data_IF_975749972657
#
_entry.id   IF_975749972657
#
_cell.length_a   1.000
_cell.length_b   1.000
_cell.length_c   1.000
_cell.angle_alpha   90.00
_cell.angle_beta   90.00
_cell.angle_gamma   90.00
#
_symmetry.space_group_name_H-M   'P 1'
#
loop_
_entity.id
_entity.type
_entity.pdbx_description
1 polymer ?
#
# COMPACT_ATOMS: atom_id res chain seq x y z
N UNK A 1 53.67 -6.49 9.05
CA UNK A 1 52.36 -5.78 9.26
C UNK A 1 52.49 -5.78 10.54
N UNK A 2 51.89 -5.16 11.54
CA UNK A 2 52.12 -5.02 13.13
C UNK A 2 50.68 -5.78 13.03
N UNK A 3 50.38 -6.26 14.22
CA UNK A 3 48.86 -7.05 14.97
C UNK A 3 47.95 -5.39 14.79
N UNK A 4 48.41 -4.36 15.22
CA UNK A 4 47.21 -3.13 14.99
C UNK A 4 46.71 -3.35 13.50
N UNK A 5 47.53 -3.35 12.12
CA UNK A 5 47.20 -3.80 11.07
C UNK A 5 46.12 -4.72 10.75
N UNK A 6 45.99 -5.77 11.43
CA UNK A 6 45.46 -6.60 11.11
C UNK A 6 44.10 -6.42 11.86
N UNK A 7 44.04 -5.89 13.24
CA UNK A 7 43.06 -5.38 13.81
C UNK A 7 42.16 -4.25 13.00
N UNK A 8 42.76 -3.28 12.67
CA UNK A 8 41.79 -2.24 11.76
C UNK A 8 41.61 -2.97 10.53
N UNK A 9 41.93 -3.52 9.59
CA UNK A 9 41.69 -4.54 8.48
C UNK A 9 40.45 -5.48 8.51
N UNK A 10 40.05 -6.24 10.34
CA UNK A 10 38.95 -6.40 10.32
C UNK A 10 38.14 -6.29 11.00
N UNK A 11 37.96 -4.80 11.49
CA UNK A 11 37.15 -3.91 11.94
C UNK A 11 36.57 -3.43 10.58
N UNK A 12 37.51 -2.73 9.54
CA UNK A 12 36.45 -2.47 8.75
C UNK A 12 36.20 -3.61 7.49
N UNK A 13 36.31 -4.84 8.12
CA UNK A 13 35.86 -6.13 7.26
C UNK A 13 34.02 -6.73 7.54
N UNK A 14 34.32 -6.09 9.31
CA UNK A 14 33.32 -6.67 9.82
C UNK A 14 32.41 -5.00 9.53
N UNK A 15 32.51 -4.42 9.76
CA UNK A 15 31.91 -3.04 9.32
C UNK A 15 30.94 -2.93 7.69
N UNK A 16 31.66 -3.38 7.08
CA UNK A 16 31.74 -3.57 5.62
C UNK A 16 30.14 -5.04 5.68
N UNK A 17 30.80 -5.67 6.24
CA UNK A 17 29.70 -6.69 6.14
C UNK A 17 28.37 -6.47 6.69
N UNK A 18 28.60 -5.89 7.98
CA UNK A 18 27.45 -5.14 8.65
C UNK A 18 25.99 -4.14 7.85
N UNK A 19 27.62 -3.56 6.88
CA UNK A 19 26.46 -2.92 5.70
C UNK A 19 25.99 -3.03 4.74
N UNK A 20 26.33 -4.13 4.24
CA UNK A 20 25.93 -5.05 2.97
C UNK A 20 24.85 -6.00 3.89
N UNK A 21 24.54 -6.51 4.82
CA UNK A 21 23.07 -6.99 5.49
C UNK A 21 22.30 -5.64 5.75
N UNK A 22 22.93 -4.95 6.31
CA UNK A 22 21.67 -4.00 6.69
C UNK A 22 20.78 -3.13 5.22
N UNK A 23 21.58 -3.08 3.72
CA UNK A 23 21.15 -2.57 2.69
C UNK A 23 20.31 -3.75 2.14
N UNK A 24 20.98 -5.17 1.97
CA UNK A 24 20.28 -5.98 1.50
C UNK A 24 18.60 -6.32 2.21
N UNK A 25 19.00 -6.34 4.05
CA UNK A 25 17.65 -6.46 4.43
C UNK A 25 16.37 -5.64 3.90
N UNK A 26 17.00 -4.04 4.08
CA UNK A 26 16.22 -3.18 3.58
C UNK A 26 15.59 -3.15 2.36
N UNK A 27 16.21 -3.40 1.31
CA UNK A 27 15.73 -3.38 -0.21
C UNK A 27 14.98 -4.92 0.04
N UNK A 28 15.02 -5.90 0.74
CA UNK A 28 14.59 -7.08 0.64
C UNK A 28 12.84 -6.96 1.46
N UNK A 29 13.19 -5.90 2.22
CA UNK A 29 11.48 -5.39 3.03
C UNK A 29 10.59 -4.62 1.98
N UNK A 30 11.46 -3.08 1.08
CA UNK A 30 10.68 -2.69 0.31
C UNK A 30 9.98 -3.64 -0.86
N UNK A 31 11.19 -4.41 -0.81
CA UNK A 31 10.61 -5.14 -2.59
C UNK A 31 9.35 -5.95 -1.79
N UNK A 32 9.30 -6.51 -0.93
CA UNK A 32 8.11 -7.26 -0.12
C UNK A 32 6.93 -6.40 -0.20
N UNK A 33 6.97 -5.08 0.84
CA UNK A 33 6.21 -4.13 1.10
C UNK A 33 5.43 -3.40 -0.08
N UNK A 34 6.37 -3.37 -1.29
CA UNK A 34 5.86 -2.88 -2.38
C UNK A 34 5.07 -4.17 -3.31
N UNK A 35 5.44 -5.09 -3.02
CA UNK A 35 5.01 -6.30 -4.07
C UNK A 35 3.03 -6.63 -3.09
N UNK A 36 3.66 -6.70 -2.05
CA UNK A 36 2.49 -6.63 -1.26
C UNK A 36 1.30 -5.96 -1.24
N UNK A 37 1.76 -4.49 -1.04
CA UNK A 37 0.57 -3.47 -1.56
C UNK A 37 0.13 -3.72 -2.90
N UNK A 38 1.00 -3.87 -4.01
CA UNK A 38 0.45 -4.38 -5.81
C UNK A 38 -0.67 -5.15 -5.47
N UNK A 39 -0.27 -6.16 -4.81
CA UNK A 39 -1.25 -7.46 -4.71
C UNK A 39 -2.90 -7.00 -4.57
N UNK A 40 -2.46 -6.44 -3.38
CA UNK A 40 -4.08 -5.70 -2.64
C UNK A 40 -4.09 -4.56 -3.54
N UNK A 41 -3.65 -3.41 -4.01
CA UNK A 41 -4.61 -2.93 -4.74
C UNK A 41 -4.80 -3.68 -6.11
N UNK A 42 -4.69 -4.58 -7.09
CA UNK A 42 -4.68 -5.31 -8.07
C UNK A 42 -6.16 -6.19 -7.79
N UNK A 43 -6.22 -6.70 -6.37
CA UNK A 43 -7.12 -6.94 -6.02
C UNK A 43 -8.94 -6.55 -5.54
N UNK A 44 -8.66 -5.17 -5.43
CA UNK A 44 -9.43 -4.52 -5.58
C UNK A 44 -9.95 -4.21 -6.62
N UNK A 45 -8.92 -4.24 -6.95
CA UNK A 45 -9.35 -3.07 -8.49
C UNK A 45 -10.17 -4.44 -10.02
N UNK A 46 -10.02 -5.24 -9.53
CA UNK A 46 -10.59 -6.55 -9.87
C UNK A 46 -12.22 -6.92 -9.27
N UNK A 47 -12.16 -6.47 -7.97
CA UNK A 47 -13.59 -6.25 -7.47
C UNK A 47 -14.38 -5.24 -8.18
N UNK A 48 -13.77 -4.25 -7.88
CA UNK A 48 -14.22 -3.03 -9.13
C UNK A 48 -14.94 -3.26 -10.23
N UNK A 49 -13.77 -3.47 -10.91
CA UNK A 49 -14.00 -4.00 -12.50
C UNK A 49 -14.91 -4.89 -12.78
N UNK A 50 -15.53 -6.12 -11.11
CA UNK A 50 -16.54 -6.86 -11.92
C UNK A 50 -17.61 -6.33 -11.77
N UNK A 51 -18.05 -5.48 -10.78
CA UNK A 51 -19.14 -4.53 -10.66
C UNK A 51 -19.62 -3.20 -11.94
N UNK A 52 -18.36 -3.63 -13.14
CA UNK A 52 -18.83 -2.41 -14.13
C UNK A 52 -19.70 -3.43 -15.35
N UNK A 53 -19.72 -2.73 -16.24
CA UNK A 53 -20.64 -3.62 -16.90
C UNK A 53 -19.51 -4.20 -18.41
N UNK A 54 -18.48 -4.01 -18.17
CA UNK A 54 -16.94 -4.28 -19.27
C UNK A 54 -17.43 -4.33 -20.67
N UNK A 55 -18.33 -3.24 -20.77
CA UNK A 55 -18.37 -2.76 -22.65
C UNK A 55 -17.33 -1.81 -23.12
N UNK A 56 -16.27 -1.35 -22.11
CA UNK A 56 -15.44 -0.63 -22.47
C UNK A 56 -15.59 0.32 -23.46
N UNK A 57 -16.60 1.06 -23.33
CA UNK A 57 -17.31 1.86 -24.44
C UNK A 57 -17.28 3.77 -24.45
N UNK A 58 -15.98 3.63 -23.53
CA UNK A 58 -15.56 5.28 -23.32
C UNK A 58 -15.88 6.39 -23.05
N UNK A 59 -17.45 5.97 -22.90
CA UNK A 59 -18.54 7.35 -22.49
C UNK A 59 -17.97 7.80 -21.21
N UNK A 60 -17.71 7.59 -20.41
CA UNK A 60 -16.86 7.35 -19.06
C UNK A 60 -15.65 8.95 -18.89
N UNK A 61 -15.06 8.33 -20.31
CA UNK A 61 -13.95 8.92 -20.55
C UNK A 61 -12.69 8.53 -20.30
N UNK A 62 -12.74 7.29 -19.78
CA UNK A 62 -11.86 6.34 -19.58
C UNK A 62 -11.78 5.08 -20.95
N UNK A 63 -10.66 4.80 -21.50
CA UNK A 63 -10.45 3.88 -22.13
C UNK A 63 -10.93 2.80 -22.02
N UNK A 64 -10.94 1.97 -20.96
CA UNK A 64 -11.50 0.63 -20.42
C UNK A 64 -12.15 0.88 -19.20
N UNK A 65 -12.99 -0.29 -19.34
CA UNK A 65 -13.89 -0.10 -17.59
C UNK A 65 -12.82 -0.32 -16.44
N UNK A 66 -11.57 -1.04 -16.81
CA UNK A 66 -10.26 -0.95 -15.97
C UNK A 66 -10.02 -0.01 -15.65
N UNK A 67 -9.68 0.49 -16.43
CA UNK A 67 -9.08 2.35 -16.74
C UNK A 67 -9.99 3.20 -15.59
N UNK A 68 -11.53 2.77 -15.68
CA UNK A 68 -12.45 3.46 -15.15
C UNK A 68 -12.05 3.19 -13.54
N UNK A 69 -12.21 1.84 -13.26
CA UNK A 69 -12.08 1.80 -11.98
C UNK A 69 -10.49 1.57 -11.36
N UNK A 70 -9.58 1.69 -11.92
CA UNK A 70 -8.60 2.43 -11.18
C UNK A 70 -8.62 4.05 -11.10
N UNK A 71 -9.41 5.13 -12.14
CA UNK A 71 -9.62 5.86 -11.76
C UNK A 71 -10.26 6.37 -10.39
N UNK A 72 -11.45 5.44 -10.34
CA UNK A 72 -12.29 5.76 -8.79
C UNK A 72 -11.68 5.28 -7.48
N UNK A 73 -10.73 4.27 -8.15
CA UNK A 73 -9.76 4.14 -6.66
C UNK A 73 -8.52 4.91 -6.51
N UNK A 74 -7.68 5.38 -7.26
CA UNK A 74 -6.47 5.97 -7.14
C UNK A 74 -6.92 7.41 -7.04
N UNK A 75 -7.67 7.90 -8.12
CA UNK A 75 -7.77 8.99 -8.03
C UNK A 75 -9.20 10.09 -7.84
N UNK A 76 -9.95 9.32 -7.08
CA UNK A 76 -11.17 9.68 -6.65
C UNK A 76 -11.97 10.22 -7.42
N UNK A 77 -12.06 9.75 -8.51
CA UNK A 77 -13.03 9.83 -9.81
C UNK A 77 -14.19 9.61 -9.36
N UNK A 78 -15.39 10.63 -9.73
CA UNK A 78 -17.00 10.03 -9.95
C UNK A 78 -17.17 9.21 -9.54
N UNK A 79 -17.86 8.24 -9.21
CA UNK A 79 -18.55 6.53 -9.60
C UNK A 79 -19.97 6.39 -10.45
N UNK A 80 -20.25 7.84 -10.20
CA UNK A 80 -21.48 7.97 -11.60
C UNK A 80 -21.51 8.05 -13.29
N UNK A 81 -20.18 8.32 -13.58
CA UNK A 81 -19.78 8.58 -15.19
C UNK A 81 -20.02 7.42 -16.22
N UNK A 82 -20.22 6.45 -15.44
CA UNK A 82 -20.46 4.99 -16.06
C UNK A 82 -21.83 4.97 -16.87
N UNK A 83 -22.22 5.22 -17.83
CA UNK A 83 -23.66 5.34 -18.79
C UNK A 83 -24.17 4.15 -18.54
N UNK A 84 -23.47 3.52 -18.90
CA UNK A 84 -23.94 2.02 -19.63
C UNK A 84 -24.66 1.10 -18.26
N UNK A 85 -23.80 1.39 -16.91
CA UNK A 85 -23.82 1.21 -15.37
C UNK A 85 -25.06 1.66 -14.71
N UNK A 86 -25.78 3.39 -14.85
CA UNK A 86 -26.42 4.10 -14.31
C UNK A 86 -26.33 3.94 -12.98
N UNK A 87 -27.07 4.27 -12.39
CA UNK A 87 -27.29 4.75 -10.77
C UNK A 87 -26.77 3.67 -9.76
N UNK A 88 -27.60 2.10 -10.24
CA UNK A 88 -26.94 1.15 -9.50
C UNK A 88 -25.29 0.49 -9.73
N UNK A 89 -24.50 0.60 -10.16
CA UNK A 89 -23.21 0.46 -10.96
C UNK A 89 -22.65 1.46 -9.71
N UNK A 90 -23.45 2.91 -9.85
CA UNK A 90 -22.67 4.06 -9.20
C UNK A 90 -22.96 3.73 -7.35
N UNK A 91 -23.80 3.09 -7.00
CA UNK A 91 -24.59 2.94 -5.87
C UNK A 91 -22.95 1.94 -5.22
N UNK A 92 -23.18 0.92 -5.73
CA UNK A 92 -22.39 -0.46 -5.72
C UNK A 92 -20.76 0.25 -5.63
N UNK A 93 -19.92 0.94 -6.20
CA UNK A 93 -18.84 1.52 -6.30
C UNK A 93 -18.55 2.57 -5.45
N UNK A 94 -19.40 3.29 -5.10
CA UNK A 94 -19.29 4.41 -4.07
C UNK A 94 -19.66 3.31 -2.63
N UNK A 95 -20.23 2.20 -2.57
CA UNK A 95 -20.16 1.60 -1.29
C UNK A 95 -18.60 0.40 -0.73
N UNK A 96 -18.62 0.13 -2.09
CA UNK A 96 -17.27 -0.36 -2.22
C UNK A 96 -16.63 0.40 -1.36
N UNK A 97 -16.19 1.54 -2.41
CA UNK A 97 -15.27 2.62 -1.76
C UNK A 97 -15.38 2.95 -0.33
N UNK A 98 -16.69 3.53 0.39
CA UNK A 98 -16.90 3.83 1.63
C UNK A 98 -16.12 2.71 2.86
N UNK A 99 -16.49 1.43 1.98
CA UNK A 99 -15.92 0.09 3.24
C UNK A 99 -14.54 0.52 3.12
N UNK A 100 -13.69 0.87 1.81
CA UNK A 100 -12.12 0.32 2.10
C UNK A 100 -11.99 1.76 2.57
N UNK A 101 -12.22 2.83 2.70
CA UNK A 101 -11.72 3.93 3.34
C UNK A 101 -12.13 3.66 4.72
N UNK A 102 -13.35 3.02 5.09
CA UNK A 102 -13.76 2.65 6.70
C UNK A 102 -12.57 1.82 6.92
N UNK A 103 -12.42 1.01 6.06
CA UNK A 103 -11.09 0.12 6.81
C UNK A 103 -9.57 0.23 7.17
N UNK A 104 -9.46 1.33 6.16
CA UNK A 104 -7.87 1.87 6.05
C UNK A 104 -8.27 2.92 7.65
N UNK A 105 -9.28 3.72 7.67
CA UNK A 105 -9.34 4.94 9.14
C UNK A 105 -9.46 3.80 10.13
N UNK A 106 -9.48 2.52 10.13
CA UNK A 106 -9.86 1.75 11.45
C UNK A 106 -8.66 1.40 11.65
N UNK A 107 -7.54 0.97 10.69
CA UNK A 107 -6.20 0.28 10.88
C UNK A 107 -5.59 1.44 11.26
N UNK A 108 -5.65 2.72 10.84
CA UNK A 108 -5.17 4.02 11.38
C UNK A 108 -5.61 4.17 12.66
N UNK A 109 -6.23 4.12 13.12
CA UNK A 109 -6.86 4.41 14.32
C UNK A 109 -6.66 3.25 15.71
N UNK A 110 -6.07 2.26 14.75
CA UNK A 110 -5.89 0.87 15.77
C UNK A 110 -4.39 1.13 16.11
N UNK A 111 -3.46 1.26 15.46
CA UNK A 111 -1.91 1.30 15.25
C UNK A 111 -1.85 3.15 15.76
N UNK A 112 -2.33 3.83 15.82
CA UNK A 112 -2.19 5.43 16.48
C UNK A 112 -2.62 4.85 18.08
N UNK A 113 -3.85 4.02 18.87
CA UNK A 113 -3.78 3.73 19.87
C UNK A 113 -2.45 2.80 20.11
N UNK A 114 -2.27 1.76 19.56
CA UNK A 114 -1.08 1.10 20.10
C UNK A 114 0.34 1.53 20.14
N UNK A 115 0.49 2.67 19.41
CA UNK A 115 1.68 3.77 19.50
C UNK A 115 1.94 4.44 20.94
N UNK A 116 -0.06 5.07 21.03
CA UNK A 116 -0.12 5.48 22.28
C UNK A 116 0.42 4.93 23.89
N UNK A 117 -0.07 3.56 23.81
CA UNK A 117 0.21 2.60 24.82
C UNK A 117 2.02 2.16 25.02
N UNK A 118 2.43 2.14 23.84
CA UNK A 118 3.62 2.12 23.70
C UNK A 118 4.49 2.89 24.59
N UNK A 119 4.23 4.46 24.25
CA UNK A 119 4.73 5.71 24.35
C UNK A 119 4.50 5.75 26.02
N UNK A 120 3.28 5.27 26.46
CA UNK A 120 2.81 5.24 27.91
C UNK A 120 3.35 4.01 28.65
N UNK A 121 4.23 3.15 28.46
CA UNK A 121 4.09 2.47 28.79
C UNK A 121 5.90 2.33 29.34
N UNK A 122 6.65 2.95 28.15
CA UNK A 122 7.91 3.95 28.20
C UNK A 122 8.45 4.93 29.18
N UNK A 123 7.13 5.99 29.01
CA UNK A 123 6.95 6.56 30.74
C UNK A 123 7.05 6.39 31.92
N UNK A 124 6.61 5.15 32.09
CA UNK A 124 6.20 4.19 33.52
C UNK A 124 7.45 3.72 34.07
N UNK A 125 8.59 3.70 33.10
CA UNK A 125 9.71 2.63 32.93
C UNK A 125 10.99 3.65 33.23
N UNK A 126 10.70 4.92 33.90
CA UNK A 126 11.39 5.82 33.86
C UNK A 126 11.58 6.83 35.33
#
# INVERSE_FOLDING_TARGET
>A
MNVWGYLIIGIFLVTAFIIILTVLYNAGMMYFASKFARDTIDKQLKLLHKELPGKDCGQCGCESCMAYAHAVFTCHKEADLCVPGGEKVAAKLKAHMDKFDKLLRTEEERKKKDWVKEMEKGRDEL
#
